data_IF_348862251996
#
_entry.id   IF_348862251996
#
_cell.length_a   1.000
_cell.length_b   1.000
_cell.length_c   1.000
_cell.angle_alpha   90.00
_cell.angle_beta   90.00
_cell.angle_gamma   90.00
#
_symmetry.space_group_name_H-M   'P 1'
#
loop_
_entity.id
_entity.type
_entity.pdbx_description
1 polymer ?
#
# COMPACT_ATOMS: atom_id res chain seq x y z
N UNK A 1 -1.14 -75.95 -12.90
CA UNK A 1 -0.22 -75.25 -11.94
C UNK A 1 0.17 -73.63 -12.22
N UNK A 2 -0.63 -73.33 -11.46
CA UNK A 2 -0.28 -71.84 -11.26
C UNK A 2 0.68 -70.98 -10.43
N UNK A 3 1.84 -70.49 -11.44
CA UNK A 3 3.20 -70.31 -10.93
C UNK A 3 2.65 -68.88 -10.30
N UNK A 4 3.01 -68.72 -8.82
CA UNK A 4 3.22 -67.52 -8.12
C UNK A 4 4.55 -67.14 -8.60
N UNK A 5 4.63 -65.64 -8.99
CA UNK A 5 5.72 -65.27 -9.20
C UNK A 5 5.90 -64.58 -8.20
N UNK A 6 7.32 -65.02 -7.50
CA UNK A 6 7.78 -64.50 -6.08
C UNK A 6 8.25 -62.85 -6.34
N UNK A 7 8.13 -61.95 -5.82
CA UNK A 7 8.63 -60.90 -6.14
C UNK A 7 9.93 -60.46 -5.54
N UNK A 8 11.13 -60.46 -5.94
CA UNK A 8 12.42 -60.57 -5.56
C UNK A 8 12.75 -59.49 -5.19
N UNK A 9 13.97 -59.82 -3.95
CA UNK A 9 13.95 -58.05 -3.13
C UNK A 9 14.54 -57.15 -4.06
N UNK A 10 14.94 -57.64 -5.56
CA UNK A 10 14.95 -56.58 -6.08
C UNK A 10 13.91 -55.49 -6.55
N UNK A 11 13.11 -56.43 -6.94
CA UNK A 11 11.54 -55.79 -7.06
C UNK A 11 10.65 -54.80 -5.90
N UNK A 12 11.07 -55.23 -4.61
CA UNK A 12 11.12 -54.85 -3.23
C UNK A 12 11.92 -52.81 -3.07
N UNK A 13 13.27 -53.71 -4.05
CA UNK A 13 13.90 -52.36 -3.24
C UNK A 13 13.74 -51.12 -4.68
N UNK A 14 13.31 -52.05 -5.60
CA UNK A 14 13.02 -50.18 -6.65
C UNK A 14 11.33 -50.30 -6.36
N UNK A 15 10.60 -50.62 -5.37
CA UNK A 15 9.52 -50.39 -4.96
C UNK A 15 9.65 -49.18 -4.00
N UNK A 16 10.33 -49.46 -3.31
CA UNK A 16 10.93 -48.85 -1.94
C UNK A 16 11.65 -47.42 -2.66
N UNK A 17 12.65 -47.55 -3.99
CA UNK A 17 13.40 -46.47 -4.17
C UNK A 17 12.40 -45.36 -5.19
N UNK A 18 11.24 -46.13 -5.58
CA UNK A 18 9.64 -45.50 -6.25
C UNK A 18 8.97 -44.58 -5.52
N UNK A 19 8.53 -45.18 -4.05
CA UNK A 19 8.21 -44.76 -3.05
C UNK A 19 8.74 -43.49 -2.50
N UNK A 20 10.08 -43.36 -2.38
CA UNK A 20 11.31 -42.45 -1.38
C UNK A 20 11.54 -41.31 -2.74
N UNK A 21 10.23 -40.96 -3.55
CA UNK A 21 10.92 -39.45 -4.14
C UNK A 21 10.36 -38.59 -2.77
N UNK A 22 11.70 -38.50 -1.73
CA UNK A 22 11.81 -37.42 -1.31
C UNK A 22 11.33 -35.99 -1.97
N UNK A 23 9.98 -35.67 -2.06
CA UNK A 23 9.87 -34.45 -2.23
C UNK A 23 9.91 -33.51 -1.04
N UNK A 24 10.91 -33.06 -0.50
CA UNK A 24 11.32 -32.24 0.29
C UNK A 24 10.15 -31.25 0.39
N UNK A 25 9.27 -31.16 1.39
CA UNK A 25 8.08 -30.33 1.78
C UNK A 25 8.40 -29.17 1.23
N UNK A 26 7.49 -28.30 0.60
CA UNK A 26 8.24 -26.63 -0.50
C UNK A 26 7.84 -25.62 0.90
N UNK A 27 8.72 -25.35 1.31
CA UNK A 27 9.30 -24.53 2.53
C UNK A 27 8.35 -23.35 2.51
N UNK A 28 7.10 -23.26 3.25
CA UNK A 28 6.14 -22.12 3.03
C UNK A 28 7.06 -20.75 4.10
N UNK A 29 7.50 -19.74 3.16
CA UNK A 29 7.30 -18.58 4.15
C UNK A 29 6.26 -18.00 5.03
N UNK A 30 6.50 -17.56 5.89
CA UNK A 30 5.52 -16.84 6.60
C UNK A 30 5.37 -15.24 7.37
N UNK A 31 5.23 -14.47 6.85
CA UNK A 31 5.51 -13.29 7.24
C UNK A 31 4.72 -12.33 8.08
N UNK A 32 5.24 -12.52 9.30
CA UNK A 32 5.03 -11.96 11.10
C UNK A 32 5.88 -11.19 11.24
N UNK A 33 5.46 -9.41 11.55
CA UNK A 33 6.48 -8.58 12.43
C UNK A 33 6.72 -9.25 13.86
N UNK A 34 7.49 -8.77 14.88
CA UNK A 34 7.95 -9.18 15.85
C UNK A 34 6.82 -8.91 16.70
N UNK A 35 6.12 -8.03 16.45
CA UNK A 35 4.80 -7.43 17.34
C UNK A 35 3.76 -7.29 16.73
N UNK A 36 2.49 -7.75 17.57
CA UNK A 36 0.93 -7.14 16.56
C UNK A 36 0.55 -6.65 17.91
N UNK A 37 0.08 -5.26 17.79
CA UNK A 37 -0.80 -4.92 18.41
C UNK A 37 -2.49 -4.59 18.83
N UNK A 38 -2.74 -4.82 19.88
CA UNK A 38 -4.61 -5.70 19.31
C UNK A 38 -4.55 -4.45 20.66
N UNK A 39 -5.92 -3.53 20.62
CA UNK A 39 -6.52 -2.49 21.33
C UNK A 39 -7.96 -2.87 22.23
N UNK A 40 -7.68 -2.81 23.05
CA UNK A 40 -9.36 -3.39 24.23
C UNK A 40 -10.56 -2.69 23.60
N UNK A 41 -11.52 -3.36 23.48
CA UNK A 41 -12.42 -2.90 22.69
C UNK A 41 -12.68 -2.57 21.23
N UNK A 42 -11.36 -2.71 20.71
CA UNK A 42 -11.17 -2.89 19.26
C UNK A 42 -11.07 -4.50 18.25
N UNK A 43 -11.62 -4.49 17.31
CA UNK A 43 -11.17 -5.59 16.71
C UNK A 43 -10.07 -6.12 15.57
N UNK A 44 -9.04 -6.92 15.99
CA UNK A 44 -7.79 -7.49 15.44
C UNK A 44 -8.58 -8.69 14.34
N UNK A 45 -8.28 -8.37 13.19
CA UNK A 45 -7.96 -9.53 12.47
C UNK A 45 -7.27 -9.07 11.13
N UNK A 46 -6.81 -10.92 11.50
CA UNK A 46 -5.50 -10.91 10.53
C UNK A 46 -5.81 -12.07 9.84
N UNK A 47 -5.76 -11.70 8.68
CA UNK A 47 -5.76 -12.53 7.47
C UNK A 47 -4.49 -13.21 6.98
N UNK A 48 -5.76 -15.03 6.68
CA UNK A 48 -3.54 -15.59 6.40
C UNK A 48 -3.62 -15.74 5.58
N UNK A 49 -3.45 -14.87 3.99
CA UNK A 49 -3.37 -14.51 2.59
C UNK A 49 -2.37 -13.69 2.68
N UNK A 50 -2.19 -12.22 3.80
CA UNK A 50 -1.79 -11.50 4.31
C UNK A 50 -0.14 -12.19 4.50
N UNK A 51 -0.13 -13.26 5.40
CA UNK A 51 0.75 -13.68 6.37
C UNK A 51 1.41 -14.90 5.88
N UNK A 52 1.38 -15.67 5.07
CA UNK A 52 1.57 -17.08 4.59
C UNK A 52 1.83 -16.53 2.75
N UNK A 53 3.06 -16.78 2.61
CA UNK A 53 4.13 -16.70 1.01
C UNK A 53 3.30 -17.26 0.66
N UNK A 54 2.03 -18.19 0.13
CA UNK A 54 1.48 -18.97 -1.26
C UNK A 54 0.55 -18.02 -1.81
N UNK A 55 0.25 -18.07 -3.01
CA UNK A 55 -0.85 -17.34 -3.87
C UNK A 55 -2.36 -18.21 -3.68
N UNK A 56 -2.17 -19.51 -3.30
CA UNK A 56 -3.18 -20.18 -2.41
C UNK A 56 -2.97 -20.64 -1.19
N UNK A 57 -2.84 -19.67 -0.47
CA UNK A 57 -2.61 -20.31 1.28
C UNK A 57 -3.45 -21.43 1.37
N UNK A 58 -4.63 -21.13 1.32
CA UNK A 58 -6.04 -21.91 1.63
C UNK A 58 -6.09 -22.64 1.45
N UNK A 59 -5.19 -23.93 0.60
CA UNK A 59 -5.06 -25.30 0.18
C UNK A 59 -4.08 -25.73 1.49
N UNK A 60 -3.74 -25.55 2.22
CA UNK A 60 -2.93 -25.79 3.79
C UNK A 60 -3.66 -25.94 4.45
N UNK A 61 -3.54 -26.63 5.34
CA UNK A 61 -3.93 -26.19 7.34
C UNK A 61 -2.96 -25.28 7.70
N UNK A 62 -3.74 -24.34 7.73
CA UNK A 62 -2.84 -22.87 8.80
C UNK A 62 -3.61 -23.00 10.05
N UNK A 63 -2.64 -22.90 10.97
CA UNK A 63 -2.59 -23.25 12.38
C UNK A 63 -2.52 -22.41 13.29
N UNK A 64 -2.58 -21.26 13.30
CA UNK A 64 -2.49 -20.41 14.54
C UNK A 64 -2.52 -20.76 15.73
N UNK A 65 -2.02 -20.17 16.38
CA UNK A 65 -1.84 -20.90 18.06
C UNK A 65 -1.69 -19.42 19.08
N UNK A 66 -2.75 -19.33 20.01
CA UNK A 66 -2.64 -18.21 20.94
C UNK A 66 -3.46 -18.50 22.01
N UNK A 67 -3.11 -17.83 22.89
CA UNK A 67 -4.05 -17.93 24.38
C UNK A 67 -5.40 -17.39 24.37
N UNK A 68 -5.26 -16.38 23.13
CA UNK A 68 -6.54 -15.13 23.02
C UNK A 68 -6.90 -15.49 21.77
N UNK A 69 -8.64 -15.12 21.54
CA UNK A 69 -9.14 -14.81 19.80
C UNK A 69 -9.21 -16.28 19.37
N UNK A 70 -10.16 -15.99 18.39
CA UNK A 70 -10.27 -17.72 17.89
C UNK A 70 -10.14 -17.49 16.45
N UNK A 71 -9.95 -18.67 15.65
CA UNK A 71 -9.44 -18.87 14.30
C UNK A 71 -10.71 -18.97 13.75
N UNK A 72 -10.81 -18.69 12.23
CA UNK A 72 -11.62 -18.84 11.44
C UNK A 72 -11.24 -18.81 10.19
N UNK A 73 -11.57 -19.75 9.17
CA UNK A 73 -11.22 -20.13 7.94
C UNK A 73 -10.33 -18.64 7.22
N UNK A 74 -10.43 -17.57 7.45
CA UNK A 74 -9.85 -16.85 6.46
C UNK A 74 -9.13 -16.12 7.15
N UNK A 75 -9.36 -15.49 8.58
CA UNK A 75 -8.77 -15.10 9.16
C UNK A 75 -8.51 -15.34 10.88
N UNK A 76 -7.86 -15.20 11.80
CA UNK A 76 -7.28 -14.98 13.53
C UNK A 76 -8.18 -13.83 13.79
N UNK A 77 -9.27 -13.71 14.78
CA UNK A 77 -9.77 -13.15 15.31
C UNK A 77 -9.59 -12.73 16.79
N UNK A 78 -9.89 -11.22 16.84
CA UNK A 78 -9.46 -11.19 18.41
C UNK A 78 -10.07 -9.63 18.90
N UNK A 79 -10.86 -10.19 19.57
CA UNK A 79 -11.26 -9.18 20.06
C UNK A 79 -10.80 -8.53 22.11
N UNK A 80 -9.85 -7.86 22.27
CA UNK A 80 -9.04 -7.78 23.55
C UNK A 80 -10.47 -7.03 24.69
N UNK A 81 -9.93 -7.51 25.99
CA UNK A 81 -10.95 -7.03 26.86
C UNK A 81 -9.79 -6.52 28.07
N UNK A 82 -10.04 -5.60 29.08
CA UNK A 82 -9.68 -4.83 30.09
C UNK A 82 -8.70 -6.48 30.60
N UNK A 83 -8.93 -7.40 30.84
CA UNK A 83 -8.53 -8.60 31.56
C UNK A 83 -7.22 -9.13 30.70
N UNK A 84 -7.18 -8.63 29.11
CA UNK A 84 -6.21 -9.21 28.44
C UNK A 84 -5.16 -8.68 28.34
N UNK A 85 -5.06 -7.07 28.90
CA UNK A 85 -3.88 -6.23 28.53
C UNK A 85 -2.45 -7.13 29.35
N UNK A 86 -1.33 -6.64 28.36
CA UNK A 86 -0.57 -7.88 28.44
C UNK A 86 0.24 -8.14 27.08
N UNK A 87 1.30 -9.17 27.30
CA UNK A 87 1.59 -9.55 26.43
C UNK A 87 1.59 -10.95 26.18
N UNK A 88 1.22 -11.78 24.74
CA UNK A 88 0.74 -13.48 25.21
C UNK A 88 1.88 -13.44 23.74
N UNK A 89 2.66 -14.81 23.42
CA UNK A 89 2.77 -15.51 22.05
C UNK A 89 2.19 -15.61 21.22
N UNK A 90 1.66 -15.73 19.78
CA UNK A 90 1.16 -15.62 18.90
C UNK A 90 1.77 -16.78 18.01
N UNK A 91 1.55 -17.89 17.80
CA UNK A 91 2.36 -18.51 16.98
C UNK A 91 1.50 -18.98 15.58
N UNK A 92 2.27 -18.95 13.93
CA UNK A 92 1.60 -19.74 13.32
C UNK A 92 2.14 -20.79 12.28
N UNK A 93 1.96 -21.71 12.25
CA UNK A 93 2.14 -22.83 11.47
C UNK A 93 1.53 -23.31 9.98
N UNK A 94 1.74 -23.71 9.05
CA UNK A 94 1.55 -24.26 8.00
C UNK A 94 1.49 -25.70 7.53
N UNK A 95 0.80 -26.37 7.54
CA UNK A 95 1.01 -27.74 7.44
C UNK A 95 0.68 -28.33 6.07
N UNK A 96 0.75 -29.13 5.59
CA UNK A 96 0.72 -30.15 4.39
C UNK A 96 -0.91 -30.64 4.45
N UNK A 97 -1.29 -31.75 3.91
CA UNK A 97 -2.38 -32.74 4.04
C UNK A 97 -2.31 -34.13 5.19
N UNK A 98 -1.05 -34.42 5.53
CA UNK A 98 -0.28 -35.30 6.34
C UNK A 98 0.01 -34.84 7.52
N UNK A 99 -0.22 -33.89 7.66
CA UNK A 99 0.41 -32.89 8.75
C UNK A 99 1.64 -32.65 9.45
N UNK A 100 2.53 -32.76 8.27
CA UNK A 100 3.75 -32.08 8.02
C UNK A 100 4.08 -30.66 8.38
N UNK A 101 4.83 -30.50 8.63
CA UNK A 101 4.90 -28.99 8.91
C UNK A 101 5.95 -28.01 8.27
N UNK A 102 5.36 -27.00 7.49
CA UNK A 102 5.90 -26.74 5.97
C UNK A 102 6.51 -25.51 6.38
N UNK A 103 6.55 -24.93 7.47
CA UNK A 103 6.61 -23.41 8.22
C UNK A 103 5.72 -23.36 9.21
N UNK A 104 6.71 -22.11 10.18
CA UNK A 104 6.63 -22.21 11.52
C UNK A 104 7.12 -20.90 12.06
N UNK A 105 6.16 -19.84 12.50
CA UNK A 105 6.40 -18.51 13.21
C UNK A 105 6.24 -17.94 14.38
N UNK A 106 6.82 -17.80 15.10
CA UNK A 106 6.38 -16.74 16.16
C UNK A 106 6.23 -15.35 16.17
N UNK A 107 5.27 -14.27 16.75
CA UNK A 107 5.55 -12.73 16.84
C UNK A 107 5.18 -13.05 18.96
N UNK A 108 5.20 -11.80 19.38
CA UNK A 108 4.45 -11.25 20.26
C UNK A 108 2.79 -10.74 19.84
N UNK A 109 1.67 -10.74 20.23
CA UNK A 109 0.34 -10.19 20.24
C UNK A 109 0.50 -9.78 21.53
N UNK A 110 0.31 -7.82 21.69
CA UNK A 110 0.78 -6.96 22.61
C UNK A 110 -0.67 -6.45 22.78
N UNK A 111 -1.77 -6.69 23.75
CA UNK A 111 -2.70 -5.92 24.20
C UNK A 111 -2.30 -5.01 25.13
N UNK A 112 -2.73 -3.90 24.36
CA UNK A 112 -3.27 -2.47 25.22
C UNK A 112 -4.48 -1.67 25.45
N UNK A 113 -4.54 -1.54 26.27
CA UNK A 113 -5.35 -0.23 27.25
C UNK A 113 -6.43 0.42 26.02
N UNK A 114 -7.44 0.97 26.24
CA UNK A 114 -8.36 1.24 25.34
C UNK A 114 -7.70 2.58 25.09
N UNK A 115 -7.78 3.59 23.66
CA UNK A 115 -6.91 4.57 23.77
C UNK A 115 -7.78 5.93 24.50
N UNK A 116 -7.08 6.95 25.09
CA UNK A 116 -7.82 7.98 25.60
C UNK A 116 -7.32 9.52 24.73
N UNK A 117 -8.37 10.41 24.85
CA UNK A 117 -7.63 11.64 23.92
C UNK A 117 -5.83 11.92 24.69
N UNK A 118 -5.40 12.05 23.62
CA UNK A 118 -4.17 12.83 23.97
C UNK A 118 -4.58 14.13 24.46
N UNK A 119 -3.33 14.24 25.41
CA UNK A 119 -2.95 15.40 26.58
C UNK A 119 -3.26 16.80 25.64
N UNK A 120 -2.32 17.03 24.25
CA UNK A 120 -1.74 17.68 23.56
C UNK A 120 -2.30 17.10 21.64
N UNK A 121 -2.35 18.27 21.04
CA UNK A 121 -3.13 18.05 19.69
C UNK A 121 -1.80 17.15 18.90
N UNK A 122 -2.30 16.10 18.53
CA UNK A 122 -1.53 14.89 17.75
C UNK A 122 -1.42 15.36 16.39
N UNK A 123 -0.49 15.82 15.64
CA UNK A 123 -0.78 16.23 13.94
C UNK A 123 -0.58 14.82 13.31
N UNK A 124 -1.24 14.74 12.59
CA UNK A 124 -1.51 13.38 12.10
C UNK A 124 -1.31 13.30 10.14
N UNK A 125 -0.53 12.74 9.77
CA UNK A 125 -0.21 13.40 8.22
C UNK A 125 -0.18 12.00 7.54
N UNK A 126 -1.29 11.94 6.06
CA UNK A 126 -1.18 10.74 5.85
C UNK A 126 -0.88 10.85 4.41
N UNK A 127 0.47 9.79 3.91
CA UNK A 127 0.66 10.46 2.44
C UNK A 127 0.58 9.20 1.98
N UNK A 128 0.67 8.81 0.35
CA UNK A 128 0.05 7.82 -0.83
C UNK A 128 -0.03 8.42 -1.88
N UNK A 129 -0.37 7.77 -2.62
CA UNK A 129 -0.65 6.84 -3.78
C UNK A 129 -1.75 7.09 -4.43
N UNK A 130 -2.32 6.64 -5.08
CA UNK A 130 -3.97 6.78 -5.52
C UNK A 130 -5.25 6.47 -4.68
N UNK A 131 -4.61 5.40 -4.18
CA UNK A 131 -5.47 4.96 -2.87
C UNK A 131 -5.73 6.32 -1.78
N UNK A 132 -4.67 7.17 -1.90
CA UNK A 132 -4.83 8.45 -0.71
C UNK A 132 -5.07 9.53 -1.33
N UNK A 133 -5.18 9.36 -2.75
CA UNK A 133 -5.28 10.74 -3.41
C UNK A 133 -6.57 11.10 -3.34
N UNK A 134 -7.93 10.65 -2.90
CA UNK A 134 -9.21 10.91 -2.75
C UNK A 134 -9.29 10.83 -1.18
N UNK A 135 -8.10 11.08 -0.01
CA UNK A 135 -8.48 10.84 1.17
C UNK A 135 -9.75 9.73 1.51
N UNK A 136 -10.13 9.45 0.69
CA UNK A 136 -11.64 7.67 1.61
C UNK A 136 -10.93 7.71 2.90
N UNK A 137 -9.71 6.32 2.65
CA UNK A 137 -9.64 5.95 4.57
C UNK A 137 -8.82 7.12 5.46
N UNK A 138 -8.16 8.38 5.00
CA UNK A 138 -7.61 9.23 5.41
C UNK A 138 -9.26 9.58 6.24
N UNK A 139 -10.20 9.92 5.64
CA UNK A 139 -11.64 10.33 6.30
C UNK A 139 -12.20 9.39 7.41
N UNK A 140 -12.14 8.00 6.76
CA UNK A 140 -12.38 6.72 7.88
C UNK A 140 -11.93 6.65 8.87
N UNK A 141 -10.10 6.79 8.68
CA UNK A 141 -9.30 6.97 10.05
C UNK A 141 -10.17 7.98 10.98
N UNK A 142 -9.79 9.40 10.14
CA UNK A 142 -10.36 10.38 11.42
C UNK A 142 -12.22 10.45 11.66
N UNK A 143 -12.88 9.54 10.92
CA UNK A 143 -14.01 9.55 11.31
C UNK A 143 -14.11 8.49 12.55
N UNK A 144 -13.06 7.46 12.71
CA UNK A 144 -13.27 6.27 13.32
C UNK A 144 -12.30 6.60 15.09
N UNK A 145 -11.77 7.57 14.49
CA UNK A 145 -10.68 8.07 15.83
C UNK A 145 -11.30 9.20 16.69
N UNK A 146 -11.77 10.21 15.89
CA UNK A 146 -12.15 11.82 16.67
C UNK A 146 -13.65 12.05 16.30
N UNK A 147 -15.07 10.89 15.16
CA UNK A 147 -16.42 10.89 15.05
C UNK A 147 -17.22 10.29 16.17
N UNK A 148 -18.21 10.00 16.09
CA UNK A 148 -18.96 9.52 17.15
C UNK A 148 -20.47 8.73 16.72
N UNK A 149 -19.91 8.43 15.18
CA UNK A 149 -21.33 7.61 14.38
C UNK A 149 -19.95 6.87 13.55
N UNK A 150 -21.47 6.05 12.83
CA UNK A 150 -20.56 5.20 11.89
C UNK A 150 -20.35 3.47 12.48
N UNK A 151 -20.32 2.57 11.58
CA UNK A 151 -20.02 1.41 12.01
C UNK A 151 -18.35 0.52 11.24
N UNK A 152 -17.51 0.27 12.35
CA UNK A 152 -17.24 0.53 14.20
C UNK A 152 -18.15 2.10 14.11
N UNK A 153 -18.95 2.33 15.23
CA UNK A 153 -18.58 3.72 16.26
C UNK A 153 -17.64 4.24 16.56
N UNK A 154 -17.38 5.41 15.89
CA UNK A 154 -16.06 6.40 16.30
C UNK A 154 -15.72 6.78 17.71
N UNK A 155 -14.98 6.44 18.46
CA UNK A 155 -14.20 6.47 19.88
C UNK A 155 -14.27 8.23 19.88
N UNK A 156 -14.85 9.39 19.75
CA UNK A 156 -14.72 10.32 19.74
C UNK A 156 -13.78 11.33 20.61
N UNK A 157 -12.87 11.02 20.00
CA UNK A 157 -11.40 11.26 21.06
C UNK A 157 -11.34 13.07 20.22
N UNK A 158 -10.61 13.90 20.86
CA UNK A 158 -10.13 14.99 20.82
C UNK A 158 -8.25 15.24 20.78
N UNK A 159 -8.35 16.68 20.28
CA UNK A 159 -6.48 16.43 20.42
C UNK A 159 -5.94 15.80 19.01
N UNK A 160 -6.32 15.26 17.59
CA UNK A 160 -5.98 14.84 16.94
C UNK A 160 -6.56 15.30 15.79
N UNK A 161 -5.67 16.23 14.92
CA UNK A 161 -5.62 16.50 13.64
C UNK A 161 -4.93 16.07 12.79
N UNK A 162 -5.72 15.58 11.40
CA UNK A 162 -5.15 15.10 10.16
C UNK A 162 -4.98 16.63 9.57
N UNK A 163 -3.87 16.69 8.80
CA UNK A 163 -3.35 17.88 7.76
C UNK A 163 -2.87 17.25 6.90
N UNK A 164 -2.65 18.27 5.93
CA UNK A 164 -1.70 18.01 4.54
C UNK A 164 -2.31 18.73 3.52
N UNK A 165 -1.57 19.03 2.14
CA UNK A 165 -2.03 20.38 1.10
C UNK A 165 -3.14 19.73 0.66
N UNK A 166 -3.98 18.62 0.70
CA UNK A 166 -5.29 18.28 0.39
C UNK A 166 -5.84 18.24 0.93
N UNK A 167 -7.32 18.73 0.93
CA UNK A 167 -8.14 18.80 1.98
C UNK A 167 -9.47 18.25 1.70
N UNK A 168 -10.11 17.69 2.76
CA UNK A 168 -11.74 17.33 2.41
C UNK A 168 -12.77 16.73 3.66
N UNK A 169 -13.57 17.05 3.75
CA UNK A 169 -14.18 16.46 5.01
C UNK A 169 -13.68 17.21 6.45
N UNK A 170 -12.91 18.45 5.95
CA UNK A 170 -12.86 19.05 7.44
C UNK A 170 -10.94 18.21 7.73
N UNK A 171 -10.76 17.64 6.84
CA UNK A 171 -9.29 17.01 7.40
C UNK A 171 -8.25 17.26 5.70
N UNK A 172 -7.01 17.08 6.59
CA UNK A 172 -5.87 17.10 5.33
C UNK A 172 -5.29 15.59 5.26
N UNK A 173 -4.28 15.83 4.29
CA UNK A 173 -3.47 14.90 3.66
C UNK A 173 -2.71 14.87 2.52
N UNK A 174 -1.94 14.00 2.38
CA UNK A 174 -0.82 14.04 0.55
C UNK A 174 -1.14 12.53 0.19
N UNK A 175 -1.93 12.92 -1.31
CA UNK A 175 -2.13 11.55 -1.92
C UNK A 175 -1.83 12.01 -3.50
N UNK A 176 -1.12 10.99 -4.13
CA UNK A 176 -0.72 11.58 -5.10
C UNK A 176 -0.66 10.30 -6.31
N UNK A 177 -1.76 10.30 -7.56
CA UNK A 177 -1.80 8.82 -8.30
C UNK A 177 -0.46 9.18 -9.02
N UNK A 178 -0.53 7.27 -9.20
CA UNK A 178 1.13 6.91 -9.38
C UNK A 178 2.65 7.10 -8.71
N UNK A 179 1.87 8.09 -7.65
CA UNK A 179 3.75 7.85 -6.89
C UNK A 179 4.49 6.67 -6.18
N UNK A 180 5.19 6.85 -6.26
CA UNK A 180 6.40 5.85 -5.71
C UNK A 180 7.51 6.55 -4.47
N UNK A 181 7.84 5.76 -3.76
CA UNK A 181 8.92 6.25 -3.07
C UNK A 181 9.82 7.03 -3.86
N UNK A 182 10.26 6.42 -4.76
CA UNK A 182 11.80 7.20 -6.01
C UNK A 182 11.30 8.88 -6.31
N UNK A 183 9.36 9.05 -6.50
CA UNK A 183 8.72 10.10 -6.89
C UNK A 183 8.97 11.26 -5.22
N UNK A 184 8.24 10.57 -4.03
CA UNK A 184 8.68 11.88 -2.93
C UNK A 184 10.32 11.68 -2.37
N UNK A 185 10.99 11.09 -2.74
CA UNK A 185 12.24 10.86 -2.20
C UNK A 185 13.31 12.22 -2.94
N UNK A 186 12.99 12.45 -4.40
CA UNK A 186 13.43 13.10 -5.33
C UNK A 186 12.45 14.32 -5.63
N UNK A 187 12.81 15.41 -6.61
CA UNK A 187 12.01 16.47 -6.97
C UNK A 187 10.54 16.21 -7.90
N UNK A 188 10.16 14.82 -7.50
CA UNK A 188 9.23 13.96 -8.11
C UNK A 188 9.49 14.13 -9.86
N UNK A 189 8.32 13.62 -10.13
CA UNK A 189 8.46 13.84 -12.13
C UNK A 189 8.82 15.12 -12.20
N UNK A 190 10.08 16.33 -12.35
CA UNK A 190 10.22 17.17 -12.36
C UNK A 190 9.99 17.42 -13.76
N UNK A 191 9.23 16.57 -14.82
CA UNK A 191 8.96 17.45 -15.70
C UNK A 191 8.00 17.99 -15.88
N UNK A 192 7.92 19.60 -15.74
CA UNK A 192 6.68 20.15 -15.47
C UNK A 192 5.25 19.20 -16.05
N UNK A 193 4.76 18.87 -14.66
CA UNK A 193 3.67 17.83 -15.16
C UNK A 193 2.32 19.14 -15.16
N UNK A 194 1.37 18.80 -16.03
CA UNK A 194 0.16 19.56 -16.57
C UNK A 194 -1.08 18.80 -16.36
N UNK A 195 -1.73 19.06 -16.13
CA UNK A 195 -3.47 18.17 -15.67
C UNK A 195 -4.13 19.05 -17.27
N UNK A 196 -4.53 18.42 -18.00
CA UNK A 196 -5.17 19.00 -19.62
C UNK A 196 -6.73 18.62 -19.27
N UNK A 197 -7.88 19.61 -18.96
CA UNK A 197 -8.93 19.24 -18.72
C UNK A 197 -9.85 19.16 -20.14
N UNK A 198 -10.06 18.28 -20.71
CA UNK A 198 -10.38 17.73 -21.73
C UNK A 198 -11.93 17.26 -22.15
N UNK A 199 -12.42 17.41 -23.51
CA UNK A 199 -13.70 17.60 -23.50
C UNK A 199 -13.91 16.58 -24.70
N UNK A 200 -15.13 15.93 -24.95
CA UNK A 200 -15.18 15.14 -26.89
C UNK A 200 -14.28 14.31 -27.05
N UNK A 201 -14.08 13.62 -25.74
CA UNK A 201 -12.74 12.29 -26.02
C UNK A 201 -13.53 11.03 -26.69
N UNK A 202 -13.40 10.23 -27.71
CA UNK A 202 -14.03 9.26 -27.94
C UNK A 202 -13.16 8.10 -27.37
N UNK A 203 -11.95 8.48 -28.12
CA UNK A 203 -11.24 6.96 -27.05
C UNK A 203 -10.15 7.49 -26.34
N UNK A 204 -10.16 7.46 -24.98
CA UNK A 204 -9.02 7.99 -23.71
C UNK A 204 -7.80 7.71 -24.46
N UNK A 205 -6.90 8.14 -24.35
CA UNK A 205 -5.38 8.04 -24.41
C UNK A 205 -4.89 6.22 -23.73
N UNK A 206 -3.99 5.86 -24.26
CA UNK A 206 -3.28 4.77 -23.25
C UNK A 206 -2.16 5.61 -22.28
N UNK A 207 -2.33 4.53 -21.39
CA UNK A 207 -0.98 5.26 -20.76
C UNK A 207 0.37 5.28 -21.14
N UNK A 208 0.75 6.36 -21.16
CA UNK A 208 2.58 6.29 -21.80
C UNK A 208 2.24 7.03 -23.20
N UNK A 209 0.90 7.11 -24.12
CA UNK A 209 0.98 7.84 -24.86
C UNK A 209 1.99 9.41 -25.24
N UNK A 210 2.22 9.96 -26.08
CA UNK A 210 2.18 10.81 -25.85
C UNK A 210 1.86 11.84 -27.06
N UNK A 211 1.78 13.33 -26.93
CA UNK A 211 0.86 14.19 -27.31
C UNK A 211 1.68 15.61 -27.35
N UNK A 212 1.74 16.38 -28.31
CA UNK A 212 2.04 18.09 -28.75
C UNK A 212 1.32 19.15 -28.16
N UNK A 213 1.72 19.71 -27.73
CA UNK A 213 1.33 21.06 -27.60
C UNK A 213 2.72 22.34 -27.39
N UNK A 214 2.26 23.53 -28.29
CA UNK A 214 2.98 24.59 -27.59
C UNK A 214 4.89 24.34 -27.89
N UNK A 215 4.71 23.38 -29.45
CA UNK A 215 6.45 22.77 -29.16
C UNK A 215 6.70 21.93 -28.19
N UNK A 216 6.30 21.72 -26.98
CA UNK A 216 6.51 20.44 -26.10
C UNK A 216 6.22 19.28 -26.35
N UNK A 217 6.92 17.76 -25.86
CA UNK A 217 6.27 16.92 -25.73
C UNK A 217 5.48 16.32 -24.48
N UNK A 218 4.02 15.72 -24.48
CA UNK A 218 3.83 15.47 -23.17
C UNK A 218 3.38 14.26 -23.40
N UNK A 219 3.58 13.20 -22.22
CA UNK A 219 3.86 11.99 -21.76
C UNK A 219 2.52 11.66 -20.84
N UNK A 220 1.17 10.89 -21.60
CA UNK A 220 0.25 10.58 -20.13
C UNK A 220 0.78 9.80 -18.97
N UNK A 221 0.43 10.09 -17.90
CA UNK A 221 0.88 9.16 -16.77
C UNK A 221 -0.74 8.98 -15.67
N UNK A 222 -1.95 9.65 -16.29
CA UNK A 222 -3.05 9.51 -15.77
C UNK A 222 -4.21 9.87 -16.54
N UNK A 223 -5.21 8.74 -16.38
CA UNK A 223 -6.22 9.20 -16.84
C UNK A 223 -7.17 8.97 -16.32
N UNK A 224 -8.10 10.57 -16.27
CA UNK A 224 -9.66 10.51 -15.31
C UNK A 224 -10.70 11.21 -16.01
N UNK A 225 -11.08 10.10 -17.21
CA UNK A 225 -12.61 10.30 -18.03
C UNK A 225 -13.26 9.81 -18.03
N UNK A 226 -14.85 10.61 -18.12
CA UNK A 226 -15.70 9.73 -17.74
C UNK A 226 -16.58 10.05 -18.76
N UNK A 227 -17.15 9.36 -19.52
CA UNK A 227 -18.24 9.89 -20.33
C UNK A 227 -17.73 10.61 -21.65
N UNK A 228 -16.59 10.62 -21.68
CA UNK A 228 -15.61 11.97 -22.93
C UNK A 228 -15.63 13.21 -22.29
N UNK A 229 -15.17 13.33 -20.64
CA UNK A 229 -15.17 14.54 -20.48
C UNK A 229 -14.33 14.14 -19.08
N UNK A 230 -13.02 15.22 -18.92
CA UNK A 230 -12.31 14.96 -17.27
C UNK A 230 -11.14 15.73 -17.59
N UNK A 231 -10.08 15.02 -17.08
CA UNK A 231 -8.77 15.28 -17.10
C UNK A 231 -7.42 14.15 -17.51
N UNK A 232 -6.72 14.31 -18.44
CA UNK A 232 -5.30 13.62 -18.34
C UNK A 232 -4.30 14.18 -17.99
N UNK A 233 -3.33 13.57 -16.92
CA UNK A 233 -2.54 14.59 -16.25
C UNK A 233 -1.12 13.66 -17.31
N UNK A 234 -0.25 14.70 -17.82
CA UNK A 234 0.56 14.61 -18.65
C UNK A 234 2.62 15.11 -18.06
N UNK A 235 3.65 14.48 -18.29
CA UNK A 235 5.02 14.64 -18.14
C UNK A 235 5.00 15.95 -19.50
N UNK A 236 5.82 17.12 -18.96
CA UNK A 236 5.91 18.07 -20.03
C UNK A 236 7.37 18.44 -20.08
N UNK A 237 8.21 18.57 -21.72
CA UNK A 237 9.43 19.86 -21.52
C UNK A 237 9.45 20.37 -21.57
N UNK A 238 7.52 21.45 -21.26
CA UNK A 238 7.91 23.02 -20.79
C UNK A 238 6.67 23.06 -21.04
N UNK A 239 6.07 24.17 -21.07
CA UNK A 239 4.86 24.77 -20.22
C UNK A 239 3.81 24.90 -22.10
N UNK A 240 3.06 24.50 -21.63
CA UNK A 240 1.70 24.24 -22.47
C UNK A 240 1.11 25.58 -23.12
N UNK A 241 -0.09 25.83 -24.01
CA UNK A 241 -0.91 26.72 -24.10
C UNK A 241 -1.83 26.45 -22.99
N UNK A 242 -2.25 27.84 -22.71
CA UNK A 242 -3.20 27.90 -21.36
C UNK A 242 -4.39 27.08 -21.93
N UNK A 243 -5.28 26.98 -22.87
CA UNK A 243 -6.08 26.41 -23.98
C UNK A 243 -5.57 25.48 -24.90
N UNK A 244 -6.29 24.38 -25.58
CA UNK A 244 -5.58 24.46 -27.32
C UNK A 244 -6.13 23.06 -27.60
N UNK A 245 -4.96 22.17 -28.52
CA UNK A 245 -5.65 20.66 -28.58
C UNK A 245 -3.66 20.60 -28.58
N UNK A 246 -4.31 18.89 -28.08
CA UNK A 246 -2.65 17.79 -27.75
C UNK A 246 -3.18 17.57 -29.12
N UNK A 247 -1.65 16.91 -29.97
CA UNK A 247 -1.69 16.69 -30.89
C UNK A 247 -1.31 14.81 -30.61
N UNK A 248 -1.77 14.17 -30.88
CA UNK A 248 -0.87 12.42 -30.79
C UNK A 248 0.53 12.34 -32.04
N UNK A 249 1.25 11.74 -31.19
CA UNK A 249 2.38 11.70 -31.53
C UNK A 249 2.70 10.08 -31.73
N UNK A 250 2.70 9.25 -30.75
CA UNK A 250 2.79 7.80 -30.57
C UNK A 250 1.47 7.23 -29.38
N UNK A 251 1.27 6.24 -29.48
CA UNK A 251 0.26 5.45 -28.34
C UNK A 251 -1.35 5.34 -28.92
N UNK A 252 -1.90 4.98 -27.78
CA UNK A 252 -3.32 4.62 -27.74
C UNK A 252 -3.97 6.26 -27.62
N UNK A 253 -5.46 5.97 -27.94
CA UNK A 253 -6.32 7.06 -28.04
C UNK A 253 -6.53 8.02 -29.60
N UNK A 254 -7.26 9.10 -29.22
CA UNK A 254 -7.87 10.08 -30.17
C UNK A 254 -6.58 10.68 -31.05
N UNK A 255 -6.52 11.06 -32.02
CA UNK A 255 -5.24 12.34 -32.99
C UNK A 255 -5.40 13.15 -32.27
N UNK A 256 -6.22 14.07 -31.76
CA UNK A 256 -6.06 14.92 -31.06
C UNK A 256 -7.15 15.01 -29.47
N UNK A 257 -6.59 15.97 -28.56
CA UNK A 257 -7.57 16.28 -27.82
C UNK A 257 -7.43 17.48 -27.28
N UNK A 258 -8.50 18.33 -27.46
CA UNK A 258 -8.86 19.53 -26.99
C UNK A 258 -9.33 19.67 -25.79
N UNK A 259 -8.57 20.51 -24.75
CA UNK A 259 -8.65 20.73 -24.08
C UNK A 259 -8.97 22.38 -23.30
N UNK A 260 -9.88 22.51 -22.31
CA UNK A 260 -10.06 24.11 -22.45
C UNK A 260 -8.96 25.03 -21.31
N UNK A 261 -8.66 24.11 -20.58
CA UNK A 261 -7.11 24.37 -19.71
C UNK A 261 -6.31 23.73 -19.21
N UNK A 262 -4.97 24.24 -18.86
CA UNK A 262 -3.98 23.51 -18.75
C UNK A 262 -3.30 24.13 -17.03
N UNK A 263 -2.99 23.05 -16.44
CA UNK A 263 -2.91 23.56 -15.05
C UNK A 263 -1.60 23.12 -14.48
N UNK A 264 -0.61 23.27 -14.20
CA UNK A 264 0.69 22.67 -13.21
C UNK A 264 0.33 21.92 -12.40
N UNK A 265 0.64 20.54 -12.41
CA UNK A 265 0.87 19.91 -11.16
C UNK A 265 1.78 20.16 -10.78
N UNK A 266 1.50 20.78 -9.14
CA UNK A 266 2.56 21.15 -8.03
C UNK A 266 3.58 19.88 -7.97
N UNK A 267 4.88 20.48 -8.31
CA UNK A 267 6.04 19.14 -7.77
C UNK A 267 6.21 18.23 -6.55
N UNK A 268 6.62 17.39 -6.44
CA UNK A 268 7.13 16.95 -4.68
C UNK A 268 6.81 18.12 -3.80
N UNK A 269 5.94 17.64 -3.42
CA UNK A 269 5.73 19.09 -2.35
C UNK A 269 6.57 18.68 -0.97
N UNK A 270 7.50 18.37 -0.69
CA UNK A 270 8.22 17.78 0.11
C UNK A 270 9.77 17.98 -0.79
N UNK A 271 9.70 18.71 -1.65
CA UNK A 271 10.67 19.04 -2.48
C UNK A 271 11.44 20.43 -2.54
N UNK A 272 12.40 21.13 -2.40
CA UNK A 272 12.63 23.03 -2.17
C UNK A 272 13.40 22.65 -4.03
N UNK A 273 12.79 23.38 -4.79
CA UNK A 273 13.26 23.15 -6.08
C UNK A 273 15.12 23.84 -6.35
N UNK A 274 14.40 25.94 -5.84
CA UNK A 274 15.71 26.33 -5.22
C UNK A 274 16.85 25.59 -4.95
N UNK A 275 16.95 24.77 -3.72
CA UNK A 275 18.00 24.49 -3.32
C UNK A 275 18.24 22.74 -4.10
N UNK A 276 16.91 22.38 -4.38
CA UNK A 276 17.36 21.03 -5.52
C UNK A 276 17.39 20.01 -4.67
N UNK A 277 16.79 19.70 -3.09
CA UNK A 277 16.57 18.79 -2.10
C UNK A 277 15.40 18.63 -1.16
N UNK A 278 15.19 17.51 -0.73
CA UNK A 278 14.48 17.43 0.46
C UNK A 278 13.98 18.77 1.67
N UNK A 279 12.75 19.23 1.71
CA UNK A 279 12.60 20.58 2.29
C UNK A 279 11.16 19.87 3.02
N UNK A 280 10.96 18.93 3.64
CA UNK A 280 9.86 18.45 4.52
C UNK A 280 9.73 19.93 6.01
N UNK A 281 10.48 20.28 6.29
CA UNK A 281 10.03 21.55 7.27
C UNK A 281 9.04 22.47 6.76
N UNK A 282 9.64 23.00 5.38
CA UNK A 282 8.69 23.62 4.52
C UNK A 282 7.48 23.08 4.52
N UNK A 283 7.27 22.14 4.38
CA UNK A 283 5.74 21.06 3.89
C UNK A 283 4.74 21.59 5.18
N UNK A 284 6.14 21.02 6.42
CA UNK A 284 5.25 20.90 8.26
C UNK A 284 4.46 22.17 7.95
N UNK A 285 5.42 23.56 8.21
CA UNK A 285 5.04 25.21 8.30
C UNK A 285 4.01 25.25 7.39
N UNK A 286 3.84 24.78 6.75
CA UNK A 286 2.69 25.84 4.93
C UNK A 286 1.74 24.86 5.71
N UNK A 287 1.29 23.34 5.63
CA UNK A 287 0.40 22.69 5.38
C UNK A 287 -0.33 21.85 6.53
N UNK A 288 0.86 21.81 8.16
CA UNK A 288 0.83 21.11 9.31
C UNK A 288 0.87 21.98 10.82
N UNK A 289 0.67 23.32 10.15
CA UNK A 289 0.61 24.71 11.72
C UNK A 289 1.72 23.90 12.08
N UNK A 290 3.32 24.33 11.67
CA UNK A 290 4.87 24.20 12.28
C UNK A 290 4.72 22.53 13.15
N UNK A 291 4.49 21.54 13.29
CA UNK A 291 4.15 20.56 13.81
C UNK A 291 4.20 18.68 13.27
N UNK A 292 4.53 17.95 13.35
CA UNK A 292 4.19 16.58 12.66
C UNK A 292 4.44 15.77 13.81
N UNK A 293 3.61 14.78 14.18
CA UNK A 293 3.69 13.65 15.57
C UNK A 293 3.74 12.57 14.61
N UNK A 294 2.68 12.19 13.67
CA UNK A 294 2.28 11.16 12.97
C UNK A 294 2.54 10.82 12.07
N UNK A 295 2.85 9.77 10.98
CA UNK A 295 2.82 10.00 9.65
C UNK A 295 2.48 8.39 9.16
N UNK A 296 1.19 8.28 8.70
CA UNK A 296 1.16 7.21 7.53
C UNK A 296 1.22 7.18 6.01
N UNK A 297 2.06 6.40 5.30
CA UNK A 297 2.59 5.93 4.07
C UNK A 297 2.03 5.11 4.13
N UNK A 298 0.87 4.84 3.21
CA UNK A 298 0.23 3.91 2.06
C UNK A 298 0.57 4.10 1.06
N UNK A 299 1.86 3.65 1.14
CA UNK A 299 3.09 3.43 -0.45
C UNK A 299 4.04 2.42 -0.77
N UNK A 300 4.15 1.78 -1.53
CA UNK A 300 4.69 0.71 -1.80
C UNK A 300 4.60 0.01 -3.24
N UNK A 301 2.76 -0.04 -3.91
CA UNK A 301 2.66 -0.95 -4.44
C UNK A 301 2.95 -0.56 -6.06
N UNK A 302 2.99 0.62 -6.02
CA UNK A 302 3.27 1.15 -7.99
C UNK A 302 4.94 0.97 -7.97
N UNK A 303 4.88 0.93 -9.16
CA UNK A 303 6.51 0.24 -9.61
C UNK A 303 7.28 -1.18 -8.89
N UNK A 304 6.16 -1.68 -9.03
CA UNK A 304 6.47 -3.20 -8.99
C UNK A 304 5.86 -4.33 -9.72
N UNK A 305 6.63 -4.93 -10.06
CA UNK A 305 6.52 -5.97 -11.29
C UNK A 305 6.22 -7.76 -10.45
N UNK A 306 5.66 -8.08 -11.13
CA UNK A 306 5.04 -9.93 -10.84
C UNK A 306 6.78 -10.30 -10.58
N UNK A 307 6.69 -11.04 -9.33
CA UNK A 307 7.86 -11.80 -9.27
C UNK A 307 9.00 -11.21 -8.99
N UNK A 308 8.96 -9.80 -8.65
CA UNK A 308 9.99 -8.95 -8.26
C UNK A 308 10.89 -9.62 -6.73
N UNK A 309 12.03 -10.18 -7.31
CA UNK A 309 12.65 -10.41 -5.73
C UNK A 309 13.81 -9.55 -5.24
N UNK A 310 13.90 -8.52 -5.83
CA UNK A 310 15.00 -7.08 -5.07
C UNK A 310 14.24 -6.35 -4.99
N UNK A 311 13.79 -5.86 -3.91
CA UNK A 311 13.43 -4.57 -3.33
C UNK A 311 14.60 -3.80 -3.10
N UNK A 312 15.70 -3.28 -3.15
CA UNK A 312 16.79 -2.77 -2.59
C UNK A 312 16.60 -1.51 -3.11
N UNK A 313 16.34 -0.97 -4.71
CA UNK A 313 16.47 0.37 -5.13
C UNK A 313 14.52 0.92 -4.11
N UNK A 314 13.95 0.45 -4.17
CA UNK A 314 12.74 1.03 -3.32
C UNK A 314 12.84 1.34 -1.88
N UNK A 315 13.34 0.38 -0.78
CA UNK A 315 14.36 0.74 -0.14
C UNK A 315 15.34 1.84 0.39
N UNK A 316 16.16 1.73 -0.61
CA UNK A 316 16.77 2.85 -0.93
C UNK A 316 15.87 4.24 -0.85
N UNK A 317 15.20 4.03 -1.57
CA UNK A 317 13.83 5.44 -1.78
C UNK A 317 13.44 5.82 -0.71
N UNK A 318 13.16 4.86 0.21
CA UNK A 318 11.84 4.99 1.37
C UNK A 318 12.91 5.77 2.69
N UNK A 319 14.52 5.09 2.54
CA UNK A 319 15.12 5.68 3.41
C UNK A 319 15.52 6.91 3.26
N UNK A 320 15.56 7.06 1.94
CA UNK A 320 16.29 8.68 1.89
C UNK A 320 15.44 9.92 2.50
N UNK A 321 14.22 9.51 1.96
CA UNK A 321 12.66 10.11 2.83
C UNK A 321 12.47 10.31 3.65
N UNK A 322 12.39 8.70 4.55
CA UNK A 322 11.93 8.44 6.06
C UNK A 322 13.02 9.17 7.22
N UNK A 323 14.86 8.94 6.64
CA UNK A 323 15.77 9.92 7.14
C UNK A 323 15.84 10.81 7.23
N UNK A 324 14.94 11.22 6.20
CA UNK A 324 15.31 12.77 6.01
C UNK A 324 14.04 13.35 7.17
N UNK A 325 13.08 13.04 7.26
CA UNK A 325 11.59 13.15 8.20
C UNK A 325 12.39 13.32 9.48
N UNK A 326 13.09 11.83 10.07
CA UNK A 326 13.20 11.43 10.80
C UNK A 326 14.45 12.15 11.77
N UNK A 327 14.97 13.05 10.40
CA UNK A 327 16.17 13.64 11.40
C UNK A 327 15.69 15.14 11.49
N UNK A 328 14.47 16.14 11.00
CA UNK A 328 14.00 17.24 11.12
C UNK A 328 13.18 16.63 12.10
N UNK A 329 12.17 15.61 12.41
CA UNK A 329 11.17 15.32 13.27
C UNK A 329 11.63 14.29 14.32
N UNK A 330 12.34 13.81 15.01
CA UNK A 330 12.76 12.47 15.63
C UNK A 330 11.89 11.80 16.40
N UNK A 331 10.75 13.06 17.07
CA UNK A 331 9.77 12.16 17.69
C UNK A 331 8.65 11.79 17.16
N UNK A 332 8.68 12.01 15.35
CA UNK A 332 7.18 11.95 14.63
C UNK A 332 7.51 10.45 14.60
N UNK A 333 6.26 9.93 14.92
CA UNK A 333 6.03 8.27 14.40
C UNK A 333 5.79 8.11 13.20
N UNK A 334 5.91 6.78 12.32
CA UNK A 334 6.09 6.86 11.33
C UNK A 334 5.63 5.35 11.34
N UNK A 335 4.06 5.37 10.31
CA UNK A 335 3.55 4.09 9.49
C UNK A 335 3.91 4.02 8.57
N UNK A 336 4.60 2.27 7.87
CA UNK A 336 4.18 2.08 6.73
C UNK A 336 3.20 1.31 6.51
N UNK A 337 2.05 1.05 5.59
CA UNK A 337 0.65 -0.08 5.58
C UNK A 337 1.29 -0.29 4.00
N UNK A 338 0.70 -1.33 3.92
CA UNK A 338 0.99 -1.95 2.66
C UNK A 338 -0.63 -2.14 2.13
N UNK A 339 -0.72 -2.74 0.93
CA UNK A 339 -1.93 -3.44 0.31
C UNK A 339 -2.23 -5.12 0.38
N UNK A 340 -3.74 -5.32 0.72
CA UNK A 340 -3.40 -6.64 0.31
C UNK A 340 -2.80 -6.98 -1.12
N UNK A 341 -1.99 -8.40 -1.46
CA UNK A 341 -1.39 -9.06 -2.44
C UNK A 341 -3.08 -9.23 -3.58
N UNK A 342 -2.82 -8.84 -4.59
CA UNK A 342 -4.08 -8.77 -5.21
C UNK A 342 -4.48 -10.37 -5.92
N UNK A 343 -5.13 -10.54 -6.18
CA UNK A 343 -5.09 -12.61 -6.77
C UNK A 343 -4.36 -12.23 -7.74
N UNK A 344 -3.51 -13.51 -7.98
CA UNK A 344 -3.23 -13.95 -9.62
C UNK A 344 -3.61 -14.18 -10.31
N UNK A 345 -5.45 -14.73 -10.00
CA UNK A 345 -6.43 -14.60 -10.74
C UNK A 345 -7.11 -13.30 -11.55
N UNK A 346 -7.29 -12.48 -11.12
CA UNK A 346 -7.76 -11.11 -11.02
C UNK A 346 -6.45 -9.68 -12.07
N UNK A 347 -4.97 -10.25 -11.87
CA UNK A 347 -4.37 -9.08 -12.04
C UNK A 347 -4.36 -7.89 -11.28
N UNK A 348 -3.56 -7.02 -11.34
CA UNK A 348 -2.68 -6.26 -10.71
C UNK A 348 -3.79 -4.95 -10.42
N UNK A 349 -4.18 -5.01 -11.31
CA UNK A 349 -5.01 -4.04 -12.18
C UNK A 349 -6.78 -3.48 -10.85
N UNK A 350 -7.48 -4.26 -9.79
CA UNK A 350 -8.48 -3.99 -9.03
C UNK A 350 -8.32 -4.98 -7.55
N UNK A 351 -8.19 -3.97 -6.69
CA UNK A 351 -8.40 -3.54 -5.36
C UNK A 351 -9.58 -3.31 -4.80
#
# INVERSE_FOLDING_TARGET
MSTFQQISESNVRNIEGRLEISIEPDVIDISLPDKIYAIVGDTLQMFYRGMIAHPYPYIYDILPTCSKGKNYPRYFYYLPTVNDVGTTPFKVEVKDKDGNILGSKTCNLVTKAAVQAPATDKKVLCVGDSLTNAGTWCIEASRRLIGTGGTPVGLGLTNISFLGRKTGSGIGWEGNGGWTWDTYKGAGVLVEAYKFYVSGVETAPSMGATYTNNGNTYTIFEINITAGTGYVSATGTGTPTASGTLTKVTGGGDATLTFSSSEATAGNPFWDADTNSLDFPWYVNTYMNGGCDVIYFLLSWNGQTPHRTDFTSVINSAKVLVDHIHTNYPNCKMKIMGIQVPSLNGGMGAN
#
